data_IF_640073999276
#
_entry.id   IF_640073999276
#
_cell.length_a   1.000
_cell.length_b   1.000
_cell.length_c   1.000
_cell.angle_alpha   90.00
_cell.angle_beta   90.00
_cell.angle_gamma   90.00
#
_symmetry.space_group_name_H-M   'P 1'
#
loop_
_entity.id
_entity.type
_entity.pdbx_description
1 polymer ?
#
# COMPACT_ATOMS: atom_id res chain seq x y z
N UNK A 1 8.60 25.52 10.76
CA UNK A 1 9.07 24.20 11.32
C UNK A 1 8.58 23.13 10.20
N UNK A 2 9.59 22.05 10.04
CA UNK A 2 9.55 21.05 9.04
C UNK A 2 8.15 19.95 9.33
N UNK A 3 7.24 20.38 8.50
CA UNK A 3 5.87 19.23 8.82
C UNK A 3 6.53 17.99 8.78
N UNK A 4 6.65 16.85 9.51
CA UNK A 4 7.12 15.30 9.01
C UNK A 4 5.82 15.08 8.81
N UNK A 5 5.23 14.10 7.66
CA UNK A 5 4.29 13.23 7.39
C UNK A 5 4.83 12.16 7.57
N UNK A 6 4.21 11.05 7.98
CA UNK A 6 4.00 9.86 7.92
C UNK A 6 3.64 9.11 6.85
N UNK A 7 4.14 7.85 6.26
CA UNK A 7 3.78 7.66 5.07
C UNK A 7 4.52 6.26 5.33
N UNK A 8 3.40 4.99 4.97
CA UNK A 8 3.60 3.43 4.66
C UNK A 8 3.97 3.15 3.18
N UNK A 9 4.74 2.13 2.71
CA UNK A 9 4.68 1.69 1.64
C UNK A 9 3.68 0.21 1.77
N UNK A 10 3.30 -0.32 1.61
CA UNK A 10 2.85 -1.98 1.65
C UNK A 10 2.60 -3.06 0.55
N UNK A 11 2.39 -3.86 0.77
CA UNK A 11 2.17 -5.34 -0.25
C UNK A 11 0.82 -5.84 -0.18
N UNK A 12 0.00 -5.76 -1.13
CA UNK A 12 -1.34 -6.20 -0.73
C UNK A 12 -1.23 -7.93 -1.71
N UNK A 13 -2.08 -8.92 -1.54
CA UNK A 13 -1.69 -9.80 -2.79
C UNK A 13 -3.45 -10.74 -2.48
N UNK A 14 -3.76 -10.96 -3.79
CA UNK A 14 -5.21 -11.77 -4.36
C UNK A 14 -5.05 -12.98 -3.03
N UNK A 15 -3.77 -13.50 -3.51
CA UNK A 15 -3.94 -15.37 -2.83
C UNK A 15 -2.48 -16.00 -2.52
N UNK A 16 -2.40 -16.58 -2.09
CA UNK A 16 -1.18 -17.71 -1.90
C UNK A 16 -0.61 -17.54 -3.33
N UNK A 17 0.47 -17.12 -3.40
CA UNK A 17 0.99 -17.14 -4.70
C UNK A 17 0.40 -16.50 -5.80
N UNK A 18 -0.21 -15.33 -5.29
CA UNK A 18 -1.30 -14.80 -6.36
C UNK A 18 -0.70 -13.27 -6.84
N UNK A 19 -1.15 -12.64 -7.39
CA UNK A 19 -0.87 -11.07 -7.82
C UNK A 19 -0.62 -9.99 -7.07
N UNK A 20 0.60 -9.21 -6.68
CA UNK A 20 0.90 -8.55 -6.20
C UNK A 20 0.78 -6.92 -6.40
N UNK A 21 0.13 -6.16 -5.79
CA UNK A 21 0.45 -5.04 -5.68
C UNK A 21 0.92 -3.88 -4.29
N UNK A 22 1.99 -3.24 -4.89
CA UNK A 22 2.65 -2.69 -4.21
C UNK A 22 2.22 -0.65 -4.21
N UNK A 23 1.99 -0.30 -2.98
CA UNK A 23 0.99 1.09 -2.62
C UNK A 23 2.06 1.90 -1.47
N UNK A 24 1.70 3.23 -1.52
CA UNK A 24 1.98 4.20 -0.94
C UNK A 24 1.14 4.90 -0.05
N UNK A 25 0.53 5.01 1.30
CA UNK A 25 -0.39 5.91 1.30
C UNK A 25 0.10 6.12 3.19
N UNK A 26 -0.35 7.28 3.63
CA UNK A 26 -0.21 8.23 4.91
C UNK A 26 -1.49 7.18 5.79
N UNK A 27 -2.24 6.97 5.20
CA UNK A 27 -3.14 5.74 6.20
C UNK A 27 -3.84 4.47 5.76
N UNK A 28 -2.83 3.79 6.25
CA UNK A 28 -2.81 2.45 6.43
C UNK A 28 -4.21 2.07 5.70
N UNK A 29 -4.63 1.59 7.79
CA UNK A 29 -5.89 0.82 7.86
C UNK A 29 -6.97 1.64 6.86
N UNK A 30 -6.96 2.85 5.96
CA UNK A 30 -7.94 3.20 5.14
C UNK A 30 -7.91 2.60 4.18
N UNK A 31 -6.92 2.76 3.54
CA UNK A 31 -6.58 2.14 2.37
C UNK A 31 -6.53 0.70 2.25
N UNK A 32 -6.42 -0.26 3.51
CA UNK A 32 -6.67 -1.31 3.09
C UNK A 32 -8.12 -2.01 3.66
N UNK A 33 -8.73 -1.25 3.87
CA UNK A 33 -10.24 -1.20 3.96
C UNK A 33 -11.03 -0.42 2.50
N UNK A 34 -10.30 0.47 1.76
CA UNK A 34 -10.67 1.13 0.86
C UNK A 34 -10.44 -0.32 -0.47
N UNK A 35 -9.60 -1.22 -0.42
CA UNK A 35 -9.40 -2.57 -1.37
C UNK A 35 -9.93 -3.53 -0.89
N UNK A 36 -10.28 -3.93 0.53
CA UNK A 36 -11.40 -5.07 1.10
C UNK A 36 -12.04 -4.75 0.69
N UNK A 37 -13.13 -3.96 0.28
CA UNK A 37 -14.23 -3.46 0.36
C UNK A 37 -14.37 -2.94 -1.24
N UNK A 38 -13.14 -3.09 -1.80
CA UNK A 38 -13.59 -3.01 -3.47
C UNK A 38 -14.22 -1.42 -3.81
N UNK A 39 -14.07 -0.03 -2.83
CA UNK A 39 -14.62 0.76 -2.73
C UNK A 39 -14.06 1.58 -4.66
N UNK A 40 -12.62 1.16 -4.49
CA UNK A 40 -11.96 2.11 -5.83
C UNK A 40 -11.82 0.97 -7.37
N UNK A 41 -12.93 1.49 -8.26
CA UNK A 41 -12.54 0.89 -9.58
C UNK A 41 -11.26 0.95 -9.73
N UNK A 42 -10.44 -0.36 -9.98
CA UNK A 42 -9.32 -0.84 -10.39
C UNK A 42 -8.71 -2.16 -10.68
N UNK A 43 -7.02 -1.97 -10.84
CA UNK A 43 -6.32 -3.25 -10.73
C UNK A 43 -6.87 -3.88 -9.78
N UNK A 44 -6.41 -3.51 -8.63
CA UNK A 44 -6.48 -4.40 -7.09
C UNK A 44 -8.19 -4.81 -7.31
N UNK A 45 -9.14 -3.89 -7.38
CA UNK A 45 -10.60 -4.25 -7.24
C UNK A 45 -10.84 -5.80 -8.62
N UNK A 46 -10.25 -5.67 -9.85
CA UNK A 46 -10.56 -6.16 -11.35
C UNK A 46 -9.98 -7.57 -10.65
N UNK A 47 -8.71 -7.50 -9.89
CA UNK A 47 -7.42 -8.72 -9.84
C UNK A 47 -8.01 -9.93 -8.51
N UNK A 48 -8.75 -9.24 -7.68
CA UNK A 48 -9.21 -9.22 -5.92
C UNK A 48 -8.15 -9.34 -4.85
N UNK A 49 -7.33 -8.34 -4.89
CA UNK A 49 -6.06 -7.85 -4.51
C UNK A 49 -6.44 -6.94 -3.07
N UNK A 50 -6.74 -7.89 -1.96
CA UNK A 50 -7.08 -6.96 -0.85
C UNK A 50 -6.74 -7.95 0.38
N UNK A 51 -5.20 -8.47 0.15
CA UNK A 51 -4.95 -9.08 1.48
C UNK A 51 -3.46 -8.53 1.88
N UNK A 52 -3.48 -7.88 3.02
CA UNK A 52 -2.58 -7.20 3.61
C UNK A 52 -1.46 -8.42 3.32
N UNK A 53 -0.60 -8.63 2.72
CA UNK A 53 0.76 -9.46 3.64
C UNK A 53 2.35 -8.95 3.81
N UNK A 54 2.45 -7.33 4.09
CA UNK A 54 3.46 -6.90 4.00
C UNK A 54 3.57 -5.40 4.51
N UNK A 55 4.19 -5.11 5.55
CA UNK A 55 4.33 -3.91 5.82
C UNK A 55 5.50 -3.73 6.27
N UNK A 56 6.42 -2.78 6.10
CA UNK A 56 7.92 -2.37 6.66
C UNK A 56 7.79 -1.98 8.11
N UNK A 57 8.53 -2.41 9.06
CA UNK A 57 8.79 -2.32 10.26
C UNK A 57 9.88 -0.80 9.93
N UNK A 58 9.67 0.70 10.10
CA UNK A 58 10.38 1.71 9.92
C UNK A 58 10.47 2.54 11.50
N UNK A 59 11.05 2.28 12.34
CA UNK A 59 11.68 3.19 13.02
C UNK A 59 11.84 4.56 12.64
N UNK A 60 10.83 5.45 11.63
CA UNK A 60 11.18 7.05 11.07
C UNK A 60 12.03 6.80 9.64
N UNK A 61 10.61 5.94 8.49
CA UNK A 61 10.89 6.80 7.41
C UNK A 61 10.70 8.12 7.11
N UNK A 62 11.71 8.86 7.26
CA UNK A 62 11.93 9.95 6.68
C UNK A 62 11.97 11.11 5.34
N UNK A 63 11.73 9.80 4.23
CA UNK A 63 12.24 10.11 2.97
C UNK A 63 12.21 9.24 2.43
N UNK A 64 10.55 8.45 1.63
CA UNK A 64 10.46 7.80 0.79
C UNK A 64 10.92 8.20 -0.78
N UNK A 65 12.25 8.13 -1.46
CA UNK A 65 12.33 8.54 -2.70
C UNK A 65 11.31 7.28 -3.80
N UNK A 66 10.30 7.85 -4.57
CA UNK A 66 9.97 7.27 -5.66
C UNK A 66 11.17 6.73 -6.93
N UNK A 67 12.02 6.47 -6.90
CA UNK A 67 12.90 6.23 -8.19
C UNK A 67 11.49 5.82 -9.17
N UNK A 68 11.18 6.55 -10.28
CA UNK A 68 11.02 6.10 -11.34
C UNK A 68 11.96 6.09 -12.34
N UNK A 69 12.67 4.69 -12.39
CA UNK A 69 12.75 3.86 -13.59
C UNK A 69 11.92 3.29 -14.14
N UNK A 70 11.32 4.00 -14.93
CA UNK A 70 10.45 3.15 -16.53
C UNK A 70 10.91 4.15 -17.58
#
# INVERSE_FOLDING_TARGET
MKTIHQYYVYILSSKIRGTLYIGITNDLQRRVYEHKSGIKKGFTQKYGVNRLVWIPAFAGVTNIQVINNF
#
